data_IF_437388377807
#
_entry.id   IF_437388377807
#
_cell.length_a   1.000
_cell.length_b   1.000
_cell.length_c   1.000
_cell.angle_alpha   90.00
_cell.angle_beta   90.00
_cell.angle_gamma   90.00
#
_symmetry.space_group_name_H-M   'P 1'
#
loop_
_entity.id
_entity.type
_entity.pdbx_description
1 polymer ?
#
# COMPACT_ATOMS: atom_id res chain seq x y z
N UNK A 1 22.19 60.60 10.02
CA UNK A 1 21.39 58.72 9.99
C UNK A 1 21.98 57.97 10.83
N UNK A 2 21.78 57.52 11.44
CA UNK A 2 22.97 57.06 12.12
C UNK A 2 23.04 55.16 11.21
N UNK A 3 24.48 54.64 11.03
CA UNK A 3 24.68 54.20 9.94
C UNK A 3 24.42 52.46 10.84
N UNK A 4 24.52 52.23 12.40
CA UNK A 4 23.74 50.81 12.51
C UNK A 4 22.24 51.11 12.36
N UNK A 5 21.54 51.66 12.09
CA UNK A 5 19.67 51.64 12.35
C UNK A 5 19.73 51.44 10.73
N UNK A 6 20.71 51.57 9.89
CA UNK A 6 20.23 51.22 8.48
C UNK A 6 20.66 49.59 8.27
N UNK A 7 21.57 49.70 8.51
CA UNK A 7 22.07 47.97 8.52
C UNK A 7 21.01 46.88 9.47
N UNK A 8 20.32 47.60 10.58
CA UNK A 8 19.49 46.66 11.12
C UNK A 8 17.92 46.28 10.38
N UNK A 9 17.66 47.77 9.47
CA UNK A 9 16.52 47.68 8.75
C UNK A 9 16.68 46.69 7.43
N UNK A 10 18.22 47.00 6.94
CA UNK A 10 18.36 45.87 5.55
C UNK A 10 18.72 44.41 6.17
N UNK A 11 19.10 44.17 7.30
CA UNK A 11 19.22 42.55 7.75
C UNK A 11 18.06 41.97 8.26
N UNK A 12 16.85 42.76 8.61
CA UNK A 12 15.56 41.69 9.00
C UNK A 12 15.03 41.36 7.96
N UNK A 13 15.02 41.79 6.73
CA UNK A 13 14.09 41.63 5.32
C UNK A 13 15.45 40.40 4.91
N UNK A 14 16.61 40.80 4.79
CA UNK A 14 17.23 39.71 4.53
C UNK A 14 16.98 38.56 5.00
N UNK A 15 17.35 38.15 6.23
CA UNK A 15 16.54 36.59 6.97
C UNK A 15 15.23 36.19 6.39
N UNK A 16 14.41 37.43 6.56
CA UNK A 16 12.76 36.79 5.87
C UNK A 16 12.58 36.03 4.38
N UNK A 17 13.38 37.11 3.60
CA UNK A 17 13.77 36.90 2.34
C UNK A 17 13.91 35.06 2.22
N UNK A 18 15.28 35.39 3.12
CA UNK A 18 16.09 33.74 2.96
C UNK A 18 14.96 32.31 3.66
N UNK A 19 14.88 32.86 4.17
CA UNK A 19 13.72 31.84 5.10
C UNK A 19 12.49 31.38 4.23
N UNK A 20 12.08 32.54 3.59
CA UNK A 20 10.88 32.38 2.44
C UNK A 20 12.07 31.11 1.41
N UNK A 21 13.45 31.42 0.77
CA UNK A 21 13.85 30.86 -0.58
C UNK A 21 14.09 29.56 -0.04
N UNK A 22 14.52 29.04 1.30
CA UNK A 22 15.17 28.13 1.70
C UNK A 22 13.46 26.93 2.08
N UNK A 23 12.40 27.87 2.31
CA UNK A 23 11.10 27.21 2.40
C UNK A 23 10.51 26.64 1.16
N UNK A 24 11.18 27.54 0.00
CA UNK A 24 10.25 27.35 -1.41
C UNK A 24 11.20 26.20 -2.07
N UNK A 25 12.28 26.55 -1.81
CA UNK A 25 13.27 25.28 -2.04
C UNK A 25 12.76 24.06 -1.31
N UNK A 26 12.82 23.68 -0.52
CA UNK A 26 12.44 22.47 0.47
C UNK A 26 11.22 22.13 -0.21
N UNK A 27 10.01 22.77 -0.61
CA UNK A 27 8.56 22.43 -1.01
C UNK A 27 8.50 21.59 -2.47
N UNK A 28 9.58 22.55 -3.51
CA UNK A 28 9.76 22.37 -4.92
C UNK A 28 10.85 21.02 -4.98
N UNK A 29 11.65 21.04 -4.04
CA UNK A 29 12.68 19.30 -4.01
C UNK A 29 11.45 18.40 -3.32
N UNK A 30 10.66 18.89 -2.59
CA UNK A 30 9.89 17.85 -1.99
C UNK A 30 8.60 17.09 -3.10
N UNK A 31 8.30 17.87 -3.76
CA UNK A 31 6.90 17.78 -4.73
C UNK A 31 7.80 17.43 -5.68
N UNK A 32 8.57 18.16 -6.46
CA UNK A 32 9.07 17.79 -7.87
C UNK A 32 10.00 16.74 -8.22
N UNK A 33 11.51 17.19 -7.65
CA UNK A 33 12.66 16.70 -7.44
C UNK A 33 12.76 14.82 -6.64
N UNK A 34 12.13 15.25 -5.61
CA UNK A 34 11.76 13.51 -5.05
C UNK A 34 11.35 12.76 -5.84
N UNK A 35 10.02 12.67 -6.60
CA UNK A 35 9.54 11.85 -7.25
C UNK A 35 10.43 11.75 -8.71
N UNK A 36 10.29 12.75 -9.02
CA UNK A 36 11.10 12.45 -10.76
C UNK A 36 12.69 11.76 -10.04
N UNK A 37 13.67 11.68 -9.19
CA UNK A 37 14.40 10.66 -8.92
C UNK A 37 14.13 9.69 -8.73
N UNK A 38 13.43 9.17 -8.10
CA UNK A 38 12.92 7.66 -7.89
C UNK A 38 12.39 7.05 -8.90
N UNK A 39 11.69 7.81 -9.74
CA UNK A 39 11.15 7.58 -11.13
C UNK A 39 12.52 7.02 -11.83
N UNK A 40 13.45 7.93 -12.04
CA UNK A 40 14.26 7.87 -12.65
C UNK A 40 15.76 6.20 -12.25
N UNK A 41 15.72 6.44 -11.35
CA UNK A 41 16.50 5.05 -10.29
C UNK A 41 15.76 3.49 -10.38
N UNK A 42 14.22 4.08 -10.14
CA UNK A 42 13.75 2.71 -10.09
C UNK A 42 13.19 2.44 -10.91
N UNK A 43 14.27 0.83 -11.42
CA UNK A 43 13.55 -0.08 -12.77
C UNK A 43 12.99 -0.89 -12.09
N UNK A 44 12.09 -1.28 -11.30
CA UNK A 44 11.11 -2.58 -10.55
C UNK A 44 9.95 -1.99 -11.67
N UNK A 45 9.28 -3.53 -11.59
CA UNK A 45 8.24 -3.51 -11.91
C UNK A 45 6.63 -2.50 -11.62
N UNK A 46 5.98 -2.32 -12.81
CA UNK A 46 4.94 -1.37 -12.26
C UNK A 46 3.70 -2.49 -11.68
N UNK A 47 3.11 -2.83 -10.58
CA UNK A 47 2.17 -3.47 -9.76
C UNK A 47 0.72 -2.84 -9.36
N UNK A 48 0.86 -1.79 -10.16
CA UNK A 48 -0.37 -0.96 -9.72
C UNK A 48 -1.97 -1.70 -10.77
N UNK A 49 -3.10 -1.42 -10.20
CA UNK A 49 -4.11 -1.81 -10.61
C UNK A 49 -4.77 -3.12 -9.45
N UNK A 50 -5.87 -3.97 -9.94
CA UNK A 50 -6.95 -4.71 -9.58
C UNK A 50 -6.05 -6.15 -9.20
N UNK A 51 -6.04 -6.79 -8.36
CA UNK A 51 -5.38 -7.99 -8.41
C UNK A 51 -6.32 -8.48 -7.62
N UNK A 52 -6.76 -10.18 -8.44
CA UNK A 52 -8.28 -10.86 -7.47
C UNK A 52 -7.46 -12.29 -7.39
N UNK A 53 -8.00 -12.96 -6.82
CA UNK A 53 -7.60 -14.48 -6.81
C UNK A 53 -8.94 -15.17 -7.72
N UNK A 54 -8.87 -16.23 -8.83
CA UNK A 54 -9.00 -16.74 -9.49
C UNK A 54 -10.02 -17.52 -8.89
N UNK A 55 -11.52 -17.19 -8.44
CA UNK A 55 -12.48 -17.91 -8.16
C UNK A 55 -13.18 -19.20 -8.90
N UNK A 56 -12.21 -19.74 -10.36
CA UNK A 56 -12.10 -20.85 -10.81
C UNK A 56 -12.58 -22.20 -9.98
N UNK A 57 -12.67 -22.14 -8.86
CA UNK A 57 -13.17 -23.32 -7.84
C UNK A 57 -14.50 -22.82 -7.44
N UNK A 58 -15.85 -22.22 -7.95
CA UNK A 58 -17.14 -22.25 -7.73
C UNK A 58 -17.31 -22.86 -8.91
N UNK A 59 -17.49 -24.12 -8.77
CA UNK A 59 -18.63 -25.35 -8.97
C UNK A 59 -19.38 -24.05 -9.59
N UNK A 60 -19.96 -24.36 -10.67
CA UNK A 60 -21.72 -23.41 -11.29
C UNK A 60 -22.26 -24.65 -11.16
N UNK A 61 -22.17 -25.55 -10.15
CA UNK A 61 -23.14 -26.22 -9.83
C UNK A 61 -23.53 -26.11 -8.32
N UNK A 62 -24.88 -26.14 -8.17
CA UNK A 62 -25.32 -25.33 -6.82
C UNK A 62 -25.38 -26.71 -5.60
N UNK A 63 -24.29 -27.72 -5.44
CA UNK A 63 -24.27 -29.01 -4.49
C UNK A 63 -22.81 -28.71 -3.89
N UNK A 64 -21.83 -27.72 -4.15
CA UNK A 64 -20.83 -28.12 -3.40
C UNK A 64 -20.50 -27.26 -1.96
N UNK A 65 -20.72 -27.66 -0.67
CA UNK A 65 -20.41 -27.06 0.31
C UNK A 65 -19.22 -26.58 0.91
N UNK A 66 -18.10 -26.07 0.13
CA UNK A 66 -16.84 -25.53 0.24
C UNK A 66 -16.91 -24.53 0.35
N UNK A 67 -16.44 -23.64 1.80
CA UNK A 67 -15.98 -22.50 1.85
C UNK A 67 -15.31 -21.54 0.77
N UNK A 68 -15.73 -20.88 0.07
CA UNK A 68 -15.31 -19.70 -0.75
C UNK A 68 -14.62 -18.62 -0.14
N UNK A 69 -13.04 -18.37 -0.41
CA UNK A 69 -12.47 -17.33 -0.35
C UNK A 69 -11.99 -16.06 -1.43
N UNK A 70 -12.65 -15.38 -1.26
CA UNK A 70 -12.07 -14.23 -2.36
C UNK A 70 -11.31 -13.20 -1.51
N UNK A 71 -10.31 -12.47 -2.12
CA UNK A 71 -9.20 -11.97 -1.64
C UNK A 71 -9.01 -10.93 -3.31
N UNK A 72 -9.26 -9.40 -2.63
CA UNK A 72 -9.12 -8.57 -3.39
C UNK A 72 -8.29 -7.26 -3.61
N UNK A 73 -6.89 -7.54 -3.89
CA UNK A 73 -6.05 -6.12 -3.89
C UNK A 73 -6.01 -5.35 -4.59
N UNK A 74 -6.79 -3.87 -4.31
CA UNK A 74 -6.50 -2.79 -5.28
C UNK A 74 -5.05 -1.90 -5.09
N UNK A 75 -3.93 -2.06 -5.67
CA UNK A 75 -2.98 -1.15 -5.59
C UNK A 75 -3.25 0.13 -6.47
N UNK A 76 -3.78 1.37 -5.48
CA UNK A 76 -3.71 2.10 -6.07
C UNK A 76 -2.93 3.38 -6.48
N UNK A 77 -2.08 3.34 -5.94
CA UNK A 77 -0.84 4.18 -5.89
C UNK A 77 0.61 3.61 -5.48
N UNK A 78 1.52 3.69 -6.59
CA UNK A 78 3.02 3.43 -6.46
C UNK A 78 4.22 4.60 -6.69
N UNK A 79 5.10 4.83 -5.74
CA UNK A 79 5.95 5.80 -6.03
C UNK A 79 7.02 4.99 -5.55
N UNK A 80 7.69 5.09 -6.92
CA UNK A 80 9.08 4.10 -6.87
C UNK A 80 9.07 2.83 -6.10
N UNK A 81 9.59 1.82 -4.81
CA UNK A 81 9.25 1.46 -4.16
C UNK A 81 8.03 1.53 -3.01
N UNK A 82 7.74 2.64 -3.16
CA UNK A 82 6.57 2.78 -2.35
C UNK A 82 5.27 2.17 -2.49
N UNK A 83 4.20 1.55 -2.14
CA UNK A 83 3.16 0.94 -2.46
C UNK A 83 2.02 1.63 -1.23
N UNK A 84 -0.03 2.02 -1.63
CA UNK A 84 -0.55 2.10 -1.26
C UNK A 84 -1.82 1.73 -1.76
N UNK A 85 -3.26 1.33 -0.74
CA UNK A 85 -4.30 0.36 -1.59
C UNK A 85 -4.84 -0.24 -0.58
N UNK A 86 -5.86 -0.94 -0.81
CA UNK A 86 -6.94 -1.82 -0.29
C UNK A 86 -6.63 -3.00 -0.55
N UNK A 87 -6.73 -4.41 0.46
CA UNK A 87 -7.17 -4.92 0.51
C UNK A 87 -8.77 -5.53 1.29
N UNK A 88 -9.13 -6.89 0.48
CA UNK A 88 -10.60 -6.94 0.98
C UNK A 88 -10.29 -8.53 0.97
N UNK A 89 -11.37 -9.52 1.99
CA UNK A 89 -11.14 -10.45 1.77
C UNK A 89 -12.89 -11.01 2.27
N UNK A 90 -13.30 -11.17 1.79
CA UNK A 90 -14.49 -12.21 1.75
C UNK A 90 -14.87 -13.66 1.58
N UNK A 91 -15.01 -14.06 2.88
CA UNK A 91 -14.96 -15.51 3.51
C UNK A 91 -16.63 -16.24 3.25
N UNK A 92 -17.09 -16.61 2.47
CA UNK A 92 -18.58 -17.31 2.57
C UNK A 92 -18.56 -19.20 2.56
N UNK A 93 -18.93 -19.27 3.88
CA UNK A 93 -19.32 -20.54 4.08
C UNK A 93 -21.20 -20.94 4.72
N UNK A 94 -21.62 -21.96 4.26
CA UNK A 94 -22.59 -21.98 4.70
C UNK A 94 -23.43 -21.82 5.93
N UNK A 95 -22.31 -21.37 6.92
CA UNK A 95 -23.15 -20.95 8.26
C UNK A 95 -22.46 -19.73 8.79
N UNK A 96 -21.07 -19.46 7.87
CA UNK A 96 -21.05 -17.86 8.46
C UNK A 96 -20.04 -16.76 7.23
N UNK A 97 -20.65 -16.09 6.93
CA UNK A 97 -20.19 -15.06 6.07
C UNK A 97 -18.99 -13.72 6.77
N UNK A 98 -17.45 -13.87 6.66
CA UNK A 98 -16.91 -12.77 6.89
C UNK A 98 -16.29 -11.94 6.00
N UNK A 99 -16.25 -10.46 6.29
CA UNK A 99 -16.08 -9.83 5.32
C UNK A 99 -15.01 -8.52 6.31
N UNK A 100 -13.60 -8.87 5.41
CA UNK A 100 -12.26 -7.97 5.92
C UNK A 100 -11.88 -7.06 4.76
N UNK A 101 -11.69 -5.68 5.25
CA UNK A 101 -11.67 -4.67 4.84
C UNK A 101 -10.37 -3.70 5.33
N UNK A 102 -9.56 -3.71 4.55
CA UNK A 102 -7.98 -2.91 5.03
C UNK A 102 -7.51 -2.03 4.17
N UNK A 103 -6.98 -0.93 4.85
CA UNK A 103 -5.72 -0.30 3.91
C UNK A 103 -4.45 -1.06 4.00
N UNK A 104 -4.24 -0.81 2.89
CA UNK A 104 -2.59 -1.74 2.47
C UNK A 104 -1.71 -0.51 2.18
N UNK A 105 -0.59 -0.84 3.27
CA UNK A 105 0.55 0.52 2.81
C UNK A 105 1.95 -0.57 2.99
N UNK A 106 2.52 -0.43 2.55
CA UNK A 106 3.76 -1.26 2.07
C UNK A 106 5.03 -0.85 0.99
N UNK A 107 5.82 -1.92 0.30
CA UNK A 107 7.21 -1.51 -0.61
C UNK A 107 7.05 -2.78 -1.55
N UNK A 108 7.52 -2.37 -2.96
CA UNK A 108 7.97 -3.30 -3.32
C UNK A 108 9.69 -3.38 -3.61
N UNK A 109 10.38 -4.77 -3.51
CA UNK A 109 12.00 -4.60 -3.64
C UNK A 109 12.17 -6.35 -4.56
N UNK A 110 13.02 -5.67 -4.97
CA UNK A 110 13.18 -6.98 -5.90
C UNK A 110 12.14 -8.02 -7.10
N UNK A 111 10.98 -7.49 -6.69
CA UNK A 111 9.78 -8.44 -7.18
C UNK A 111 9.41 -8.63 -5.87
N UNK A 112 9.68 -8.82 -4.37
CA UNK A 112 8.88 -9.08 -3.31
C UNK A 112 7.93 -8.01 -2.72
N UNK A 113 6.97 -7.61 -2.96
CA UNK A 113 5.86 -7.02 -2.08
C UNK A 113 5.60 -7.37 -0.82
N UNK A 114 5.77 -6.12 -0.08
CA UNK A 114 5.17 -6.66 1.73
C UNK A 114 4.26 -5.70 2.35
N UNK A 115 3.15 -5.64 2.23
CA UNK A 115 1.98 -5.01 2.90
C UNK A 115 1.82 -4.98 4.13
N UNK A 116 1.62 -3.86 4.75
CA UNK A 116 1.17 -3.93 6.33
C UNK A 116 -0.46 -3.96 5.92
N UNK A 117 -1.48 -4.21 6.61
CA UNK A 117 -2.71 -3.93 6.44
C UNK A 117 -3.28 -3.53 7.58
N UNK A 118 -3.81 -2.73 7.47
CA UNK A 118 -4.76 -1.82 8.74
C UNK A 118 -6.55 -1.72 8.69
N UNK A 119 -6.95 -2.27 9.46
CA UNK A 119 -8.50 -2.45 9.66
C UNK A 119 -9.13 -0.83 9.19
N UNK A 120 -9.97 -1.04 8.06
CA UNK A 120 -10.67 -0.15 8.15
C UNK A 120 -11.53 0.74 8.83
N UNK A 121 -12.09 -0.27 9.58
CA UNK A 121 -13.17 -0.49 10.89
C UNK A 121 -12.19 -0.01 12.13
N UNK A 122 -12.61 0.63 12.88
CA UNK A 122 -12.21 0.74 14.44
C UNK A 122 -12.45 -0.46 15.39
N UNK A 123 -13.93 -1.28 14.46
CA UNK A 123 -14.20 -2.30 15.59
C UNK A 123 -13.67 -3.63 15.10
N UNK A 124 -12.92 -3.66 14.48
CA UNK A 124 -12.22 -5.07 14.14
C UNK A 124 -10.71 -4.73 14.45
N UNK A 125 -10.23 -5.08 15.26
CA UNK A 125 -8.39 -5.50 15.81
C UNK A 125 -7.53 -6.19 14.90
N UNK A 126 -8.09 -6.49 13.90
CA UNK A 126 -7.40 -7.51 12.84
C UNK A 126 -5.86 -6.42 12.49
N UNK A 127 -5.32 -6.70 12.73
CA UNK A 127 -3.44 -6.11 11.84
C UNK A 127 -3.03 -7.93 11.35
N UNK A 128 -2.42 -7.26 9.77
CA UNK A 128 -2.09 -8.48 8.82
C UNK A 128 -0.94 -7.95 8.26
N UNK A 129 -0.16 -8.38 7.89
CA UNK A 129 0.43 -8.63 6.82
C UNK A 129 0.88 -9.34 5.53
N UNK A 130 0.64 -8.81 4.42
CA UNK A 130 0.88 -9.71 3.03
C UNK A 130 2.53 -9.86 2.51
N UNK A 131 3.14 -10.68 2.27
CA UNK A 131 4.37 -11.05 1.65
C UNK A 131 4.25 -11.67 0.54
N UNK A 132 4.09 -11.10 -0.36
CA UNK A 132 3.48 -11.71 -2.49
C UNK A 132 5.46 -11.98 -2.98
N UNK A 133 5.69 -12.93 -3.70
CA UNK A 133 6.28 -12.95 -4.78
C UNK A 133 5.35 -12.27 -6.30
N UNK A 134 6.01 -11.52 -7.11
CA UNK A 134 5.67 -11.32 -8.25
C UNK A 134 6.07 -12.13 -9.42
N UNK A 135 5.23 -13.39 -9.84
CA UNK A 135 5.60 -14.30 -10.42
C UNK A 135 5.70 -13.70 -12.07
N UNK A 136 6.89 -13.87 -12.61
CA UNK A 136 7.71 -13.65 -13.64
C UNK A 136 6.98 -13.88 -15.34
N UNK A 137 6.18 -14.63 -15.34
CA UNK A 137 5.59 -15.57 -16.26
C UNK A 137 3.77 -15.49 -16.54
N UNK A 138 3.37 -14.77 -15.28
CA UNK A 138 1.60 -15.19 -15.14
C UNK A 138 1.02 -13.67 -14.16
N UNK A 139 1.46 -12.37 -14.41
CA UNK A 139 1.02 -11.48 -13.73
C UNK A 139 0.41 -11.92 -12.58
N UNK A 140 0.96 -12.40 -11.74
CA UNK A 140 0.67 -13.16 -10.34
C UNK A 140 1.32 -12.53 -9.60
N UNK A 141 0.46 -12.30 -8.04
CA UNK A 141 1.56 -12.17 -6.83
C UNK A 141 0.90 -13.41 -6.30
N UNK A 142 1.89 -14.11 -5.42
CA UNK A 142 1.63 -15.20 -4.67
C UNK A 142 2.95 -15.28 -3.79
N UNK A 143 1.64 -15.49 -2.65
CA UNK A 143 2.73 -15.48 -1.13
C UNK A 143 1.95 -15.87 0.14
N UNK A 144 1.92 -15.19 1.02
CA UNK A 144 1.43 -15.54 2.38
C UNK A 144 0.80 -14.05 2.97
N UNK A 145 -0.79 -14.03 3.52
CA UNK A 145 -1.34 -13.33 4.23
C UNK A 145 -1.21 -14.03 5.56
N UNK A 146 -0.30 -12.84 6.54
CA UNK A 146 -0.59 -13.22 8.06
C UNK A 146 -1.35 -12.65 8.58
N UNK A 147 -2.30 -12.55 9.66
CA UNK A 147 -3.03 -12.02 10.24
C UNK A 147 -3.40 -12.23 11.91
N UNK A 148 -4.18 -11.68 12.59
CA UNK A 148 -4.16 -12.25 14.09
C UNK A 148 -6.01 -12.33 14.20
N UNK A 149 -6.32 -13.80 14.21
CA UNK A 149 -7.36 -14.21 14.45
C UNK A 149 -8.21 -13.88 15.69
N UNK A 150 -8.97 -13.00 15.25
CA UNK A 150 -10.20 -12.77 16.36
C UNK A 150 -10.77 -13.40 17.31
N UNK A 151 -10.99 -14.48 17.04
CA UNK A 151 -11.47 -15.41 17.81
C UNK A 151 -10.36 -16.41 19.04
N UNK A 152 -8.95 -16.99 18.28
CA UNK A 152 -8.13 -17.42 18.28
C UNK A 152 -7.22 -16.64 19.13
N UNK A 153 -7.12 -15.43 18.64
CA UNK A 153 -6.08 -14.80 19.19
C UNK A 153 -4.95 -15.00 19.07
N UNK A 154 -4.70 -16.05 18.36
CA UNK A 154 -3.54 -16.15 17.89
C UNK A 154 -2.72 -15.54 16.33
N UNK A 155 -1.73 -15.60 15.91
CA UNK A 155 -1.15 -14.92 14.50
C UNK A 155 -1.51 -16.38 13.65
N UNK A 156 -2.11 -16.62 12.67
CA UNK A 156 -2.06 -17.48 11.57
C UNK A 156 -1.91 -16.81 10.38
N UNK A 157 -1.52 -17.75 9.45
CA UNK A 157 -1.06 -17.29 7.87
C UNK A 157 -2.38 -18.43 7.11
N UNK A 158 -2.45 -18.04 5.95
CA UNK A 158 -2.78 -18.06 4.89
C UNK A 158 -2.22 -17.64 3.45
N UNK A 159 -2.11 -18.70 2.57
CA UNK A 159 -1.26 -18.80 1.31
C UNK A 159 -2.72 -17.91 0.28
N UNK A 160 -1.66 -16.84 -0.47
CA UNK A 160 -2.74 -15.78 -0.86
C UNK A 160 -2.00 -15.79 -2.38
N UNK A 161 -2.69 -16.37 -3.79
CA UNK A 161 -2.33 -15.97 -5.06
C UNK A 161 -3.29 -14.94 -5.92
N UNK A 162 -3.04 -13.92 -6.29
CA UNK A 162 -3.81 -13.11 -7.42
C UNK A 162 -3.32 -12.84 -8.31
N UNK A 163 -4.21 -12.51 -9.22
CA UNK A 163 -4.33 -12.67 -10.40
C UNK A 163 -4.49 -10.98 -11.18
N UNK A 164 -3.69 -10.15 -12.04
CA UNK A 164 -3.88 -8.93 -12.12
C UNK A 164 -5.15 -9.08 -12.88
N UNK A 165 -5.86 -8.74 -13.15
CA UNK A 165 -7.50 -8.30 -13.89
C UNK A 165 -6.92 -7.79 -14.46
N UNK A 166 -7.81 -7.72 -15.93
CA UNK A 166 -7.58 -6.32 -17.07
C UNK A 166 -7.85 -5.76 -16.83
#
# INVERSE_FOLDING_TARGET
>A
MNQNFLSIILGIPSGIFSALFIWLFFVIYQKQFKPWFQELVYRGVEIEGIWQNDDQNGSSDGTSETPTVTSILNISLQQGHTIKGTFSQQFVSVNEKRYGAFKAEGHIIDGVVILTLMPESRSKSTYGTLVLNLGSASLSLEGIFTYKGAISNNVTHQNVKLMKKP
#
